data_IF_124918554197
#
_entry.id   IF_124918554197
#
_cell.length_a   1.000
_cell.length_b   1.000
_cell.length_c   1.000
_cell.angle_alpha   90.00
_cell.angle_beta   90.00
_cell.angle_gamma   90.00
#
_symmetry.space_group_name_H-M   'P 1'
#
loop_
_entity.id
_entity.type
_entity.pdbx_description
1 polymer ?
#
# COMPACT_ATOMS: atom_id res chain seq x y z
N UNK A 1 -1.13 2.96 -19.67
CA UNK A 1 -2.49 3.54 -18.25
C UNK A 1 -3.31 3.90 -18.46
N UNK A 2 -3.35 5.09 -18.26
CA UNK A 2 -3.75 6.34 -19.08
C UNK A 2 -4.70 5.69 -20.16
N UNK A 3 -4.12 5.17 -21.34
CA UNK A 3 -4.67 5.13 -22.36
C UNK A 3 -5.46 3.74 -22.45
N UNK A 4 -4.81 2.76 -21.51
CA UNK A 4 -5.42 1.58 -21.58
C UNK A 4 -6.49 1.33 -20.39
N UNK A 5 -7.28 2.54 -19.85
CA UNK A 5 -8.39 2.70 -18.40
C UNK A 5 -8.41 4.19 -18.52
N UNK A 6 -9.35 4.19 -19.49
CA UNK A 6 -9.65 5.77 -19.71
C UNK A 6 -10.72 5.98 -18.77
N UNK A 7 -11.46 5.67 -18.05
CA UNK A 7 -12.59 5.52 -16.64
C UNK A 7 -11.96 5.39 -15.34
N UNK A 8 -10.48 5.68 -15.26
CA UNK A 8 -9.80 5.36 -14.33
C UNK A 8 -9.38 6.27 -14.09
N UNK A 9 -9.20 7.33 -12.50
CA UNK A 9 -8.57 8.42 -12.13
C UNK A 9 -7.50 8.12 -11.59
N UNK A 10 -5.82 8.29 -12.06
CA UNK A 10 -4.68 8.64 -11.59
C UNK A 10 -4.49 9.39 -11.03
N UNK A 11 -4.02 9.49 -9.87
CA UNK A 11 -3.41 10.11 -8.96
C UNK A 11 -2.15 10.21 -8.93
N UNK A 12 -1.40 11.08 -8.69
CA UNK A 12 0.42 11.17 -8.21
C UNK A 12 0.38 11.36 -6.34
N UNK A 13 1.04 10.52 -6.13
CA UNK A 13 1.23 11.18 -4.55
C UNK A 13 1.82 9.72 -3.76
N UNK A 14 2.01 10.19 -2.57
CA UNK A 14 2.77 9.09 -1.48
C UNK A 14 2.40 8.38 -0.51
N UNK A 15 2.46 6.87 -0.27
CA UNK A 15 1.61 6.30 0.05
C UNK A 15 1.26 6.52 1.72
N UNK A 16 2.72 7.19 2.25
CA UNK A 16 2.76 8.02 3.80
C UNK A 16 1.93 9.41 3.59
N UNK A 17 1.27 9.96 2.65
CA UNK A 17 0.94 11.35 2.92
C UNK A 17 -0.41 11.39 1.98
N UNK A 18 -0.77 10.04 1.11
CA UNK A 18 -1.89 10.67 0.40
C UNK A 18 -3.24 10.53 0.82
N UNK A 19 -3.66 11.66 0.53
CA UNK A 19 -5.27 12.41 0.92
C UNK A 19 -6.65 12.20 -0.05
N UNK A 20 -7.03 11.37 -0.53
CA UNK A 20 -8.44 11.32 -1.27
C UNK A 20 -9.34 12.65 -0.63
N UNK A 21 -10.22 12.91 -1.79
CA UNK A 21 -10.69 14.15 -1.46
C UNK A 21 -12.05 13.03 -0.98
N UNK A 22 -12.61 11.71 -1.45
CA UNK A 22 -13.23 11.02 -0.86
C UNK A 22 -12.97 9.50 -0.08
N UNK A 23 -13.44 9.06 0.76
CA UNK A 23 -12.90 8.05 1.46
C UNK A 23 -13.51 7.03 0.60
N UNK A 24 -12.53 5.86 0.30
CA UNK A 24 -12.88 4.57 -0.28
C UNK A 24 -13.56 3.56 0.26
N UNK A 25 -14.17 2.00 -0.11
CA UNK A 25 -14.56 1.05 0.45
C UNK A 25 -13.43 0.21 0.83
N UNK A 26 -12.72 -0.10 -0.02
CA UNK A 26 -11.57 -1.05 0.05
C UNK A 26 -10.33 -0.06 -0.49
N UNK A 27 -9.29 -0.68 -0.14
CA UNK A 27 -7.60 -0.31 -0.99
C UNK A 27 -7.15 -1.39 -0.93
N UNK A 28 -6.29 -1.62 -2.50
CA UNK A 28 -5.82 -2.60 -2.89
C UNK A 28 -4.43 -2.08 -3.21
N UNK A 29 -2.76 -3.28 -2.51
CA UNK A 29 -1.66 -2.33 -2.24
C UNK A 29 -0.50 -4.25 -3.59
N UNK A 30 -0.87 -3.55 -4.71
CA UNK A 30 -0.11 -4.66 -5.13
C UNK A 30 1.02 -5.09 -5.94
N UNK A 31 1.44 -6.14 -6.38
CA UNK A 31 3.15 -6.03 -7.15
C UNK A 31 3.86 -5.77 -6.62
N UNK A 32 4.22 -6.33 -4.82
CA UNK A 32 5.19 -6.06 -3.86
C UNK A 32 5.63 -4.53 -3.34
N UNK A 33 4.51 -3.56 -3.46
CA UNK A 33 4.61 -2.58 -3.70
C UNK A 33 5.03 -1.76 -2.21
N UNK A 34 4.39 -2.66 -0.86
CA UNK A 34 4.98 -2.62 0.12
C UNK A 34 6.36 -3.00 0.44
N UNK A 35 7.17 -3.65 -0.25
CA UNK A 35 8.75 -4.14 0.09
C UNK A 35 9.06 -2.83 -0.48
N UNK A 36 9.08 -2.17 -1.27
CA UNK A 36 9.48 -0.49 -1.58
C UNK A 36 9.55 0.35 -0.70
N UNK A 37 9.14 0.17 0.60
CA UNK A 37 8.86 0.70 1.87
C UNK A 37 10.40 0.74 2.47
N UNK A 38 11.23 1.63 2.82
CA UNK A 38 12.83 1.01 3.19
C UNK A 38 12.59 0.55 4.82
N UNK A 39 11.59 1.73 5.45
CA UNK A 39 12.19 1.65 6.93
C UNK A 39 10.15 0.74 7.55
N UNK A 40 10.62 0.27 8.61
CA UNK A 40 9.29 -0.03 9.18
C UNK A 40 7.94 1.35 9.29
N UNK A 41 8.85 2.58 9.80
CA UNK A 41 8.08 3.64 9.80
C UNK A 41 7.40 4.27 8.16
N UNK A 42 8.29 3.82 7.38
CA UNK A 42 7.09 4.14 6.05
C UNK A 42 6.18 3.17 6.04
N UNK A 43 6.52 2.10 6.03
CA UNK A 43 5.33 0.92 6.21
C UNK A 43 4.12 1.62 7.19
N UNK A 44 4.05 1.63 8.31
CA UNK A 44 3.12 2.05 9.34
C UNK A 44 2.58 3.07 8.61
N UNK A 45 3.12 4.48 8.64
CA UNK A 45 3.03 5.79 8.02
C UNK A 45 1.76 5.45 6.97
N UNK A 46 2.18 4.71 6.10
CA UNK A 46 1.15 4.22 4.56
C UNK A 46 0.14 3.60 5.33
N UNK A 47 0.00 2.58 6.33
CA UNK A 47 -1.35 2.27 6.83
C UNK A 47 -2.14 3.25 7.73
N UNK A 48 -1.62 3.60 8.35
CA UNK A 48 -2.05 5.00 8.99
C UNK A 48 -3.14 5.70 7.92
N UNK A 49 -2.67 6.03 6.84
CA UNK A 49 -2.63 7.04 5.64
C UNK A 49 -3.77 6.46 4.81
N UNK A 50 -3.48 4.88 4.68
CA UNK A 50 -4.49 4.34 4.00
C UNK A 50 -5.80 4.15 4.88
N UNK A 51 -5.65 4.02 6.20
CA UNK A 51 -6.95 4.08 7.40
C UNK A 51 -7.82 5.07 7.06
N UNK A 52 -7.23 6.07 6.84
CA UNK A 52 -7.49 7.82 7.03
C UNK A 52 -8.19 8.18 5.73
N UNK A 53 -8.01 6.86 4.41
CA UNK A 53 -8.58 6.98 3.38
C UNK A 53 -10.03 5.91 2.83
N UNK A 54 -9.82 5.23 4.46
CA UNK A 54 -10.77 3.83 3.88
C UNK A 54 -12.52 4.56 4.72
N UNK A 55 -13.88 4.16 4.21
CA UNK A 55 -14.68 4.14 5.00
C UNK A 55 -14.73 2.86 6.01
N UNK A 56 -15.30 3.03 7.26
CA UNK A 56 -15.46 2.23 8.47
C UNK A 56 -16.95 1.14 8.20
N UNK A 57 -16.74 0.04 8.25
CA UNK A 57 -16.03 -0.38 8.38
C UNK A 57 -15.48 -0.60 6.74
N UNK A 58 -13.80 -1.17 6.86
CA UNK A 58 -13.38 -0.73 5.80
C UNK A 58 -12.21 -2.07 5.17
N UNK A 59 -12.10 -2.38 4.16
CA UNK A 59 -11.00 -3.54 3.65
C UNK A 59 -9.64 -3.24 2.87
N UNK A 60 -8.57 -3.23 3.62
CA UNK A 60 -7.10 -3.48 2.90
C UNK A 60 -7.20 -4.77 2.58
N UNK A 61 -6.42 -4.80 1.34
CA UNK A 61 -5.83 -6.00 0.69
C UNK A 61 -4.60 -5.79 0.08
N UNK A 62 -3.08 -6.17 0.68
CA UNK A 62 -2.25 -6.39 0.15
C UNK A 62 -1.37 -7.59 0.09
N UNK A 63 -0.22 -7.63 -0.42
CA UNK A 63 0.85 -8.62 -1.00
C UNK A 63 2.20 -7.97 -0.09
N UNK A 64 2.87 -9.27 0.13
CA UNK A 64 4.46 -8.97 0.63
C UNK A 64 5.07 -10.39 0.35
N UNK A 65 6.44 -10.35 -0.11
CA UNK A 65 7.32 -11.05 0.36
C UNK A 65 7.76 -11.31 1.70
N UNK A 66 7.63 -12.38 2.13
CA UNK A 66 8.02 -13.25 3.11
C UNK A 66 9.54 -13.12 3.27
N UNK A 67 10.50 -12.53 3.55
CA UNK A 67 11.61 -12.51 3.32
C UNK A 67 12.29 -13.47 4.27
N UNK A 68 12.00 -14.40 5.14
CA UNK A 68 12.44 -14.81 5.94
C UNK A 68 12.61 -16.40 4.83
N UNK A 69 12.12 -16.53 3.44
CA UNK A 69 12.00 -17.41 2.35
C UNK A 69 13.20 -17.52 1.77
N UNK A 70 14.12 -16.63 1.60
CA UNK A 70 14.86 -15.75 0.50
C UNK A 70 15.87 -15.34 1.53
N UNK A 71 16.48 -15.26 2.87
CA UNK A 71 17.61 -14.14 3.65
C UNK A 71 17.47 -15.98 4.41
N UNK A 72 18.27 -16.96 4.14
CA UNK A 72 18.37 -17.82 5.11
C UNK A 72 18.82 -17.36 6.69
N UNK A 73 18.45 -17.89 7.58
CA UNK A 73 18.77 -17.58 9.11
C UNK A 73 20.17 -18.00 9.17
N UNK A 74 20.77 -16.83 9.56
CA UNK A 74 22.27 -16.90 10.02
C UNK A 74 22.14 -17.02 11.69
N UNK A 75 22.21 -18.28 11.64
CA UNK A 75 22.21 -19.29 13.14
C UNK A 75 23.67 -19.04 13.69
N UNK A 76 23.61 -18.16 14.61
CA UNK A 76 25.30 -18.47 15.46
C UNK A 76 25.47 -19.26 16.33
#
# INVERSE_FOLDING_TARGET
MKKNTPACNFLQGSMQDFVSDKPTKSAIVTGRTISYLPTNKDVFDSFITINKNLQVPGILCFDFIDANKFIPLISG
#
